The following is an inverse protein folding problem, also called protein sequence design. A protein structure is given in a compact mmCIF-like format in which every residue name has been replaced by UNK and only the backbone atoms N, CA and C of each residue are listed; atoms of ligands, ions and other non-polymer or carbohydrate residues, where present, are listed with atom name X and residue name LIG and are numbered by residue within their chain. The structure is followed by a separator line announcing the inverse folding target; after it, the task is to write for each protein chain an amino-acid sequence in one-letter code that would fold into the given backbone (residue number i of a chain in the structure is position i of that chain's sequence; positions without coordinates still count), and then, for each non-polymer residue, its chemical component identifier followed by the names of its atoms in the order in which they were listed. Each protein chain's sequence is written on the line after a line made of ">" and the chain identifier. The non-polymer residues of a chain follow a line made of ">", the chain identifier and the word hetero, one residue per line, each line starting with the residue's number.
data_IF_903815316086
#
_entry.id   IF_903815316086
#
_cell.length_a   1.000
_cell.length_b   1.000
_cell.length_c   1.000
_cell.angle_alpha   90.00
_cell.angle_beta   90.00
_cell.angle_gamma   90.00
#
_symmetry.space_group_name_H-M   'P 1'
#
loop_
_entity.id
_entity.type
_entity.pdbx_description
1 polymer ?
#
# COMPACT_ATOMS: atom_id res chain seq x y z
N UNK A 1 -6.31 9.83 -1.07
CA UNK A 1 -7.75 9.29 -1.21
C UNK A 1 -9.10 9.95 -1.77
N UNK A 2 -8.75 11.12 -1.08
CA UNK A 2 -10.44 11.86 -1.43
C UNK A 2 -10.59 12.11 -2.66
N UNK A 3 -9.25 12.79 -3.16
CA UNK A 3 -9.56 13.00 -5.00
C UNK A 3 -10.38 11.72 -5.27
N UNK A 4 -9.63 10.41 -5.30
CA UNK A 4 -10.18 9.69 -5.98
C UNK A 4 -11.47 9.02 -5.52
N UNK A 5 -11.48 9.28 -4.10
CA UNK A 5 -12.72 8.72 -4.15
C UNK A 5 -13.91 9.24 -5.04
N UNK A 6 -13.67 10.95 -4.93
CA UNK A 6 -14.42 11.94 -5.17
C UNK A 6 -14.55 11.84 -6.80
N UNK A 7 -13.82 11.22 -7.70
CA UNK A 7 -13.64 10.85 -9.12
C UNK A 7 -14.98 9.84 -9.40
N UNK A 8 -14.34 8.73 -8.17
CA UNK A 8 -15.17 7.51 -7.90
C UNK A 8 -16.42 7.79 -8.37
N UNK A 9 -17.21 8.33 -7.22
CA UNK A 9 -18.70 8.90 -7.13
C UNK A 9 -18.73 9.63 -7.96
N UNK A 10 -18.10 11.19 -8.71
CA UNK A 10 -18.65 11.70 -9.83
C UNK A 10 -18.93 10.48 -10.88
N UNK A 11 -18.34 9.71 -11.58
CA UNK A 11 -18.26 8.84 -12.47
C UNK A 11 -19.87 7.89 -12.61
N UNK A 12 -19.73 7.54 -11.19
CA UNK A 12 -21.00 7.23 -11.23
C UNK A 12 -22.35 7.97 -11.27
N UNK A 13 -22.27 9.14 -10.78
CA UNK A 13 -23.06 10.05 -10.38
C UNK A 13 -23.41 10.59 -12.13
N UNK A 14 -22.81 10.46 -13.00
CA UNK A 14 -22.67 10.86 -14.62
C UNK A 14 -23.13 8.99 -14.91
N UNK A 15 -23.48 8.24 -14.53
CA UNK A 15 -23.98 7.20 -15.70
C UNK A 15 -22.92 6.01 -15.69
N UNK A 16 -21.69 6.35 -15.07
CA UNK A 16 -20.92 5.40 -15.39
C UNK A 16 -21.18 3.89 -14.54
N UNK A 17 -20.97 2.87 -15.15
CA UNK A 17 -21.14 1.47 -14.24
C UNK A 17 -20.21 1.73 -13.23
N UNK A 18 -20.21 1.01 -11.95
CA UNK A 18 -19.12 0.37 -11.23
C UNK A 18 -17.99 -0.03 -11.21
N UNK A 19 -18.56 -1.02 -12.21
CA UNK A 19 -16.85 -1.30 -12.54
C UNK A 19 -16.15 -0.83 -13.50
N UNK A 20 -16.39 0.40 -14.27
CA UNK A 20 -15.78 1.28 -15.22
C UNK A 20 -15.63 2.44 -14.51
N UNK A 21 -16.12 2.95 -13.30
CA UNK A 21 -15.41 3.58 -12.38
C UNK A 21 -14.37 2.79 -11.89
N UNK A 22 -14.87 1.59 -11.27
CA UNK A 22 -13.37 0.99 -10.47
C UNK A 22 -12.01 1.14 -11.47
N UNK A 23 -12.22 0.52 -12.75
CA UNK A 23 -11.39 0.28 -13.13
C UNK A 23 -10.43 1.84 -13.67
N UNK A 24 -11.21 2.91 -13.51
CA UNK A 24 -10.53 4.52 -13.91
C UNK A 24 -9.85 4.58 -12.88
N UNK A 25 -9.88 4.09 -11.49
CA UNK A 25 -9.66 4.26 -10.06
C UNK A 25 -8.68 3.44 -10.39
N UNK A 26 -8.86 2.19 -10.50
CA UNK A 26 -7.28 1.55 -10.94
C UNK A 26 -6.42 1.76 -11.29
N UNK A 27 -6.40 2.20 -12.80
CA UNK A 27 -5.66 3.02 -13.61
C UNK A 27 -5.04 4.18 -13.08
N UNK A 28 -5.26 4.94 -11.96
CA UNK A 28 -4.51 6.21 -11.67
C UNK A 28 -3.97 5.65 -10.78
N UNK A 29 -4.52 4.90 -9.75
CA UNK A 29 -3.45 4.34 -8.62
C UNK A 29 -2.55 3.54 -9.19
N UNK A 30 -3.00 2.56 -9.86
CA UNK A 30 -1.69 1.99 -10.28
C UNK A 30 -0.23 2.87 -10.94
N UNK A 31 -0.61 3.31 -11.87
CA UNK A 31 -0.33 4.50 -12.66
C UNK A 31 0.94 5.32 -11.57
N UNK A 32 0.32 5.28 -10.31
CA UNK A 32 1.20 6.31 -9.31
C UNK A 32 2.19 5.23 -8.86
N UNK A 33 1.28 3.89 -8.53
CA UNK A 33 2.01 3.07 -7.75
C UNK A 33 3.47 2.40 -8.64
N UNK A 34 3.40 2.33 -10.14
CA UNK A 34 4.37 2.20 -10.74
C UNK A 34 5.38 2.80 -10.83
N UNK A 35 5.11 4.15 -10.78
CA UNK A 35 6.33 5.30 -10.35
C UNK A 35 6.89 5.20 -8.95
N UNK A 36 6.30 4.72 -8.29
CA UNK A 36 7.05 4.20 -6.77
C UNK A 36 7.92 3.47 -6.57
N UNK A 37 7.17 2.29 -7.84
CA UNK A 37 7.85 0.96 -7.82
C UNK A 37 9.87 1.61 -8.69
N UNK A 38 9.15 2.25 -9.53
CA UNK A 38 10.80 2.34 -10.58
C UNK A 38 11.08 3.51 -9.50
N UNK A 39 10.85 3.97 -8.41
CA UNK A 39 11.76 4.74 -7.30
C UNK A 39 12.15 4.00 -6.21
N UNK A 40 11.49 3.03 -6.06
CA UNK A 40 12.03 1.68 -5.31
C UNK A 40 12.89 0.99 -5.80
N UNK A 41 13.32 0.71 -6.93
CA UNK A 41 14.21 0.08 -7.91
C UNK A 41 15.34 0.76 -7.86
N UNK A 42 15.67 2.35 -7.50
CA UNK A 42 16.71 2.91 -7.22
C UNK A 42 17.69 1.97 -6.30
N UNK A 43 16.82 2.03 -5.36
CA UNK A 43 17.68 1.83 -3.94
C UNK A 43 18.09 0.14 -4.01
N UNK A 44 17.58 -0.78 -5.14
CA UNK A 44 18.27 -1.72 -5.16
C UNK A 44 19.95 -2.09 -6.15
N UNK A 45 20.31 -1.07 -6.43
CA UNK A 45 21.60 -0.70 -6.91
C UNK A 45 22.41 0.21 -6.05
N UNK A 46 22.15 0.25 -4.99
CA UNK A 46 22.70 0.16 -4.02
C UNK A 46 23.40 -0.69 -3.03
N UNK A 47 24.84 -0.83 -2.52
CA UNK A 47 25.48 -2.19 -1.81
C UNK A 47 24.65 -1.92 -0.57
N UNK A 48 24.74 -3.16 -0.02
CA UNK A 48 23.74 -3.36 1.15
C UNK A 48 22.47 -2.92 1.58
N UNK A 49 21.49 -2.97 0.40
CA UNK A 49 20.54 -2.81 0.03
C UNK A 49 19.05 -2.94 1.08
N UNK A 50 19.01 -4.01 1.69
CA UNK A 50 18.46 -4.59 3.29
C UNK A 50 18.81 -3.82 4.49
N UNK A 51 20.27 -3.15 4.54
CA UNK A 51 20.84 -2.91 5.78
C UNK A 51 19.80 -1.19 5.79
N UNK A 52 20.53 -0.92 4.34
CA UNK A 52 20.06 0.63 3.81
C UNK A 52 18.25 1.15 4.15
N UNK A 53 17.85 0.19 4.06
CA UNK A 53 16.18 -0.43 3.82
C UNK A 53 15.77 -0.04 5.22
N UNK A 54 16.43 -1.57 5.85
CA UNK A 54 16.03 -1.39 7.66
C UNK A 54 16.24 -0.12 8.31
N UNK A 55 17.51 0.98 7.89
CA UNK A 55 18.17 1.61 8.77
C UNK A 55 16.56 3.22 8.73
N UNK A 56 16.32 3.17 7.32
CA UNK A 56 14.74 4.19 7.00
C UNK A 56 13.86 3.95 7.46
N UNK A 57 13.36 2.37 7.16
CA UNK A 57 11.99 1.86 7.11
C UNK A 57 11.22 2.24 7.89
N UNK A 58 11.41 2.38 9.51
CA UNK A 58 10.54 3.22 10.31
C UNK A 58 10.85 4.20 10.02
N UNK A 59 11.35 5.49 9.71
CA UNK A 59 10.88 7.24 9.42
C UNK A 59 9.59 6.91 7.87
N UNK A 60 10.54 6.29 7.06
CA UNK A 60 9.59 6.12 5.99
C UNK A 60 8.19 5.82 6.26
N UNK A 61 8.26 4.17 6.97
CA UNK A 61 6.46 3.71 7.33
C UNK A 61 5.72 4.61 8.03
N UNK A 62 5.96 5.19 8.92
CA UNK A 62 5.84 6.59 9.68
C UNK A 62 4.99 7.98 8.96
N UNK A 63 6.04 7.81 7.56
CA UNK A 63 5.55 8.94 6.62
C UNK A 63 4.21 8.84 5.46
N UNK A 64 4.57 7.42 5.33
CA UNK A 64 3.61 6.70 4.68
C UNK A 64 2.27 6.43 5.22
N UNK A 65 2.25 5.93 6.74
CA UNK A 65 1.07 5.69 7.23
C UNK A 65 0.71 6.71 8.66
N UNK A 66 0.77 7.84 8.28
CA UNK A 66 0.77 8.66 10.01
C UNK A 66 -0.47 7.85 10.83
N UNK A 67 -0.16 8.53 11.81
CA UNK A 67 -0.91 7.91 13.40
C UNK A 67 -2.44 8.53 13.49
N UNK A 68 -2.67 9.13 12.91
CA UNK A 68 -3.74 10.09 12.51
C UNK A 68 -4.68 8.84 11.50
N UNK A 69 -4.46 8.69 11.10
CA UNK A 69 -5.04 7.76 9.70
C UNK A 69 -4.38 5.81 9.59
N UNK A 70 -3.74 5.57 10.50
CA UNK A 70 -3.35 4.23 10.54
C UNK A 70 -2.88 3.87 12.26
N UNK A 71 -2.76 3.00 12.35
CA UNK A 71 -2.35 1.89 13.56
C UNK A 71 -1.25 1.09 13.02
N UNK A 72 -0.72 1.37 13.47
CA UNK A 72 1.03 0.06 13.08
C UNK A 72 1.14 -0.30 14.36
N UNK A 73 1.57 -1.89 14.22
CA UNK A 73 2.05 -2.73 15.50
C UNK A 73 3.26 -3.50 14.66
N UNK A 74 4.54 -3.17 15.26
CA UNK A 74 5.79 -3.51 15.01
C UNK A 74 5.76 -4.66 15.59
N UNK A 75 6.37 -5.97 14.52
CA UNK A 75 6.46 -7.62 15.24
C UNK A 75 7.42 -7.77 14.87
N UNK A 76 8.49 -7.61 14.04
CA UNK A 76 9.59 -8.23 13.65
C UNK A 76 10.52 -7.18 13.01
N UNK A 77 12.20 -6.81 13.45
CA UNK A 77 12.72 -5.48 12.86
C UNK A 77 13.90 -6.17 13.16
N UNK A 78 14.39 -6.95 12.21
CA UNK A 78 15.83 -7.64 12.03
C UNK A 78 16.59 -7.57 10.71
N UNK A 79 17.49 -8.25 10.88
CA UNK A 79 18.61 -8.94 9.66
C UNK A 79 17.41 -9.27 8.43
N UNK A 80 17.08 -10.19 9.14
CA UNK A 80 16.04 -10.96 7.81
C UNK A 80 14.53 -10.54 7.41
N UNK A 81 14.06 -9.90 8.66
CA UNK A 81 12.71 -9.76 8.05
C UNK A 81 12.28 -8.35 8.96
N UNK A 82 11.51 -7.65 8.17
CA UNK A 82 10.68 -6.02 8.80
C UNK A 82 9.14 -6.84 9.00
N UNK A 83 8.58 -7.01 9.73
CA UNK A 83 7.59 -7.11 9.90
C UNK A 83 6.42 -6.34 10.49
N UNK A 84 5.50 -6.01 10.02
CA UNK A 84 4.35 -5.19 11.02
C UNK A 84 3.08 -4.79 10.44
N UNK A 85 2.32 -5.19 11.27
CA UNK A 85 0.17 -5.12 10.81
C UNK A 85 0.23 -3.48 11.00
N UNK A 86 -1.08 -3.22 10.03
CA UNK A 86 -1.83 -2.43 10.33
C UNK A 86 -2.86 -2.62 10.59
N UNK A 87 -3.14 -2.70 11.81
CA UNK A 87 -4.52 -3.07 12.73
C UNK A 87 -5.76 -1.74 12.53
N UNK A 88 -5.99 -0.57 11.87
CA UNK A 88 -6.13 0.26 11.49
C UNK A 88 -5.81 1.17 10.44
N UNK A 89 -6.97 1.38 9.39
CA UNK A 89 -6.34 1.96 8.20
C UNK A 89 -7.53 2.90 7.37
N UNK A 90 -6.78 4.02 7.58
CA UNK A 90 -8.12 5.34 7.18
C UNK A 90 -8.94 5.52 6.11
N UNK A 91 -7.84 4.10 4.80
CA UNK A 91 -8.54 4.47 3.63
C UNK A 91 -10.17 3.50 3.41
N UNK A 92 -9.79 2.49 4.34
CA UNK A 92 -10.74 1.17 4.83
C UNK A 92 -12.32 2.37 5.48
N UNK A 93 -12.10 2.81 6.23
CA UNK A 93 -13.22 3.92 7.04
C UNK A 93 -13.58 5.00 5.86
N UNK A 94 -12.60 6.05 4.98
CA UNK A 94 -12.86 6.22 4.39
C UNK A 94 -14.29 5.79 3.33
N UNK A 95 -13.99 4.95 2.72
CA UNK A 95 -14.31 4.27 1.52
C UNK A 95 -16.05 3.73 2.45
N UNK A 96 -15.89 3.15 3.59
CA UNK A 96 -17.12 2.96 3.91
C UNK A 96 -17.83 4.36 4.42
N UNK A 97 -16.88 5.39 5.00
CA UNK A 97 -18.16 6.24 5.01
C UNK A 97 -18.47 7.31 4.00
N UNK A 98 -17.89 6.80 2.72
CA UNK A 98 -18.37 7.58 1.29
C UNK A 98 -19.06 6.42 0.59
N UNK A 99 -19.75 5.29 1.33
CA UNK A 99 -20.30 4.01 0.69
C UNK A 99 -19.90 3.36 -0.53
N UNK A 100 -18.63 3.44 -1.07
CA UNK A 100 -17.84 2.80 -2.04
C UNK A 100 -16.61 1.63 -1.21
N UNK A 101 -17.09 0.79 -0.40
CA UNK A 101 -16.09 -0.17 0.28
C UNK A 101 -15.14 -1.05 -0.93
N UNK A 102 -15.62 -1.07 -2.07
CA UNK A 102 -14.87 -2.17 -3.07
C UNK A 102 -13.79 -1.00 -3.55
N UNK A 103 -13.74 -0.18 -3.11
CA UNK A 103 -12.49 0.90 -3.84
C UNK A 103 -11.29 0.77 -3.09
N UNK A 104 -11.56 0.49 -1.63
CA UNK A 104 -10.29 0.13 -0.99
C UNK A 104 -9.51 -0.94 -1.15
N UNK A 105 -9.62 -1.94 -1.79
CA UNK A 105 -9.12 -2.76 -2.23
C UNK A 105 -8.54 -2.75 -3.30
N UNK A 106 -8.41 -1.59 -4.26
CA UNK A 106 -7.60 -0.98 -5.13
C UNK A 106 -6.81 0.06 -4.79
N UNK A 107 -6.75 0.67 -3.36
CA UNK A 107 -5.86 0.97 -2.84
C UNK A 107 -4.69 -0.29 -2.20
N UNK A 108 -5.33 -0.87 -1.40
CA UNK A 108 -4.52 -2.12 -1.24
C UNK A 108 -3.56 -2.78 -2.09
N UNK A 109 -4.20 -3.01 -3.57
CA UNK A 109 -3.17 -3.33 -4.35
C UNK A 109 -1.84 -2.66 -4.50
N UNK A 110 -1.83 -1.09 -4.55
CA UNK A 110 -0.80 -0.38 -5.00
C UNK A 110 0.59 -0.82 -4.55
N UNK A 111 0.02 -1.28 -2.50
CA UNK A 111 1.38 -1.78 -2.31
C UNK A 111 2.13 -2.46 -3.02
N UNK A 112 1.58 -3.71 -3.27
CA UNK A 112 2.33 -4.40 -4.08
C UNK A 112 2.42 -4.26 -4.94
N UNK A 113 2.18 -3.45 -5.30
CA UNK A 113 2.98 -3.24 -7.21
C UNK A 113 4.11 -2.23 -6.60
N UNK A 114 4.05 -1.17 -5.78
CA UNK A 114 4.80 -0.37 -5.46
C UNK A 114 6.12 -1.30 -5.24
N UNK A 115 5.88 -2.28 -3.67
CA UNK A 115 7.05 -2.87 -3.03
C UNK A 115 7.78 -3.71 -4.01
N UNK A 116 7.12 -4.22 -4.93
CA UNK A 116 7.69 -5.16 -6.36
C UNK A 116 8.87 -4.31 -6.76
N UNK A 117 8.60 -3.19 -6.82
CA UNK A 117 10.30 -2.70 -7.25
C UNK A 117 11.25 -2.70 -6.11
N UNK A 118 11.37 -3.41 -5.21
CA UNK A 118 12.42 -3.50 -4.59
C UNK A 118 13.25 -4.93 -4.86
N UNK A 119 12.56 -5.93 -5.53
CA UNK A 119 13.29 -7.30 -5.59
C UNK A 119 13.73 -6.97 -6.63
N UNK A 120 15.24 -8.20 -6.75
CA UNK A 120 15.20 -9.18 -5.79
C UNK A 120 15.39 -8.83 -4.75
N UNK A 121 16.33 -7.61 -3.72
CA UNK A 121 16.66 -7.45 -2.35
C UNK A 121 16.45 -7.25 -1.87
N UNK A 122 14.73 -7.54 -1.80
CA UNK A 122 13.50 -7.30 -0.71
C UNK A 122 12.71 -7.97 -1.44
N UNK A 123 11.93 -8.93 -0.51
CA UNK A 123 10.54 -9.44 -1.21
C UNK A 123 9.63 -8.71 -0.37
N UNK A 124 8.68 -8.06 -0.49
CA UNK A 124 7.46 -7.47 -0.13
C UNK A 124 6.08 -8.84 0.15
N UNK A 125 6.07 -9.67 0.69
CA UNK A 125 4.69 -10.65 1.07
C UNK A 125 3.77 -9.98 2.16
N UNK A 126 2.61 -10.65 1.78
CA UNK A 126 1.30 -10.36 2.60
C UNK A 126 0.32 -11.10 2.20
N UNK A 127 -0.33 -11.55 3.51
CA UNK A 127 -1.78 -12.79 3.70
C UNK A 127 -2.84 -11.98 3.46
N UNK A 128 -2.96 -10.71 4.07
CA UNK A 128 -4.25 -10.29 3.75
C UNK A 128 -4.30 -8.89 3.59
N UNK A 129 -5.73 -7.71 4.06
CA UNK A 129 -5.71 -6.89 3.93
C UNK A 129 -7.34 -6.45 4.66
N UNK A 130 -7.12 -6.01 5.36
CA UNK A 130 -7.96 -4.79 6.40
C UNK A 130 -9.06 -4.87 5.06
N UNK A 131 -9.13 -4.35 3.89
CA UNK A 131 -9.88 -4.17 2.89
C UNK A 131 -10.35 -5.39 2.03
N UNK A 132 -10.03 -6.45 2.39
CA UNK A 132 -10.49 -7.56 2.25
C UNK A 132 -11.21 -8.79 2.67
N UNK A 133 -11.19 -7.64 4.23
CA UNK A 133 -11.58 -8.41 5.20
C UNK A 133 -11.07 -9.51 6.63
N UNK A 134 -9.60 -9.05 6.32
CA UNK A 134 -8.21 -8.72 7.52
C UNK A 134 -8.47 -9.19 8.45
N UNK A 135 -8.25 -9.01 9.77
CA UNK A 135 -8.30 -8.59 10.97
C UNK A 135 -6.91 -7.36 11.09
N UNK A 136 -6.07 -7.89 9.93
CA UNK A 136 -4.67 -6.43 10.09
C UNK A 136 -4.48 -6.57 8.28
N UNK A 137 -3.23 -5.73 7.93
CA UNK A 137 -2.83 -5.97 6.54
C UNK A 137 -1.20 -6.37 7.39
N UNK A 138 -0.80 -7.93 6.78
CA UNK A 138 0.45 -8.36 7.43
C UNK A 138 1.88 -7.91 6.53
N UNK A 139 2.32 -6.93 6.41
CA UNK A 139 3.79 -6.27 6.01
C UNK A 139 4.58 -7.03 6.47
N UNK A 140 5.51 -7.75 5.17
CA UNK A 140 6.61 -8.84 5.40
C UNK A 140 7.37 -8.14 4.61
N UNK A 141 8.71 -7.76 4.74
CA UNK A 141 9.87 -6.98 3.62
C UNK A 141 10.96 -8.31 4.25
N UNK A 142 11.11 -8.84 3.57
CA UNK A 142 12.25 -10.10 3.61
C UNK A 142 13.22 -9.65 2.63
N UNK A 143 14.61 -9.92 3.32
CA UNK A 143 15.77 -10.25 3.20
C UNK A 143 15.65 -11.21 1.73
N UNK A 144 16.07 -10.34 0.65
CA UNK A 144 16.92 -11.58 -0.79
C UNK A 144 17.97 -11.36 -0.93
N UNK A 145 18.20 -12.28 -1.93
CA UNK A 145 19.69 -12.42 -2.30
C UNK A 145 20.20 -11.41 -2.89
#
# INVERSE_FOLDING_TARGET
>A
ILPTIGVYITLIENGFTKEKALAVAHEEIQRNANYKAKENTKLTKMPFTYSLFKMFAKSHMKKKYPIEGFTVKWRRYDYKEIHFDIVRCIYKEMCEKYCCPELCTVFCQSDVTAFAGYKPKIRFERLGTIGEGANCCDFHFIRGK
#
